data_IF_027069914224
#
_entry.id   IF_027069914224
#
_cell.length_a   1.000
_cell.length_b   1.000
_cell.length_c   1.000
_cell.angle_alpha   90.00
_cell.angle_beta   90.00
_cell.angle_gamma   90.00
#
_symmetry.space_group_name_H-M   'P 1'
#
loop_
_entity.id
_entity.type
_entity.pdbx_description
1 polymer ?
#
# COMPACT_ATOMS: atom_id res chain seq x y z
N UNK A 1 -30.70 -16.66 2.20
CA UNK A 1 -29.96 -15.58 1.52
C UNK A 1 -29.82 -14.92 2.63
N UNK A 2 -27.58 -14.84 2.93
CA UNK A 2 -27.81 -14.21 4.03
C UNK A 2 -26.79 -12.92 3.04
N UNK A 3 -27.08 -12.09 3.75
CA UNK A 3 -26.19 -10.60 3.48
C UNK A 3 -24.75 -10.70 3.90
N UNK A 4 -23.49 -10.92 3.39
CA UNK A 4 -22.86 -11.01 4.40
C UNK A 4 -22.39 -9.07 4.75
N UNK A 5 -21.53 -8.65 5.82
CA UNK A 5 -20.14 -8.07 6.22
C UNK A 5 -20.56 -6.63 6.47
N UNK A 6 -21.06 -5.84 6.78
CA UNK A 6 -20.98 -4.63 7.22
C UNK A 6 -19.99 -4.57 8.87
N UNK A 7 -19.63 -5.61 9.43
CA UNK A 7 -18.44 -5.83 10.57
C UNK A 7 -17.23 -5.91 10.32
N UNK A 8 -16.77 -6.43 8.90
CA UNK A 8 -15.33 -6.39 8.17
C UNK A 8 -14.50 -4.95 8.08
N UNK A 9 -15.44 -4.65 7.42
CA UNK A 9 -15.20 -3.03 6.71
C UNK A 9 -14.84 -1.97 8.00
N UNK A 10 -15.71 -2.03 9.09
CA UNK A 10 -15.53 -0.91 10.47
C UNK A 10 -14.08 -1.34 10.92
N UNK A 11 -13.74 -2.31 11.02
CA UNK A 11 -13.03 -2.85 11.76
C UNK A 11 -11.45 -3.05 10.59
N UNK A 12 -11.72 -2.49 9.85
CA UNK A 12 -10.25 -2.23 8.66
C UNK A 12 -10.43 -0.94 8.81
N UNK A 13 -11.19 0.01 8.69
CA UNK A 13 -11.01 1.43 8.69
C UNK A 13 -10.68 1.69 10.48
N UNK A 14 -11.03 1.13 11.36
CA UNK A 14 -10.10 1.47 12.45
C UNK A 14 -9.26 1.36 12.53
N UNK A 15 -8.60 0.08 12.81
CA UNK A 15 -7.22 -0.05 12.28
C UNK A 15 -5.91 0.69 11.48
N UNK A 16 -6.96 1.33 10.45
CA UNK A 16 -5.93 2.12 9.45
C UNK A 16 -5.95 3.70 10.13
N UNK A 17 -7.32 3.72 11.03
CA UNK A 17 -7.01 5.31 11.90
C UNK A 17 -5.97 5.04 12.82
N UNK A 18 -6.02 3.89 13.42
CA UNK A 18 -5.26 3.95 14.28
C UNK A 18 -3.46 4.17 13.89
N UNK A 19 -3.17 3.18 13.33
CA UNK A 19 -1.72 3.21 12.19
C UNK A 19 -1.62 4.95 11.75
N UNK A 20 -2.49 5.35 11.15
CA UNK A 20 -2.11 7.11 10.57
C UNK A 20 -2.68 7.99 11.37
N UNK A 21 -2.22 7.74 12.74
CA UNK A 21 -2.52 8.55 14.15
C UNK A 21 -1.57 9.84 14.13
N UNK A 22 -0.61 8.88 14.14
CA UNK A 22 1.14 10.34 13.62
C UNK A 22 0.68 10.96 12.71
N UNK A 23 0.90 10.67 11.41
CA UNK A 23 0.84 11.64 10.54
C UNK A 23 -0.43 12.21 10.35
N UNK A 24 -1.75 12.00 10.98
CA UNK A 24 -3.24 13.08 11.12
C UNK A 24 -2.56 13.98 12.25
N UNK A 25 -1.96 13.34 12.96
CA UNK A 25 -1.47 14.41 13.88
C UNK A 25 -1.06 15.54 13.21
N UNK A 26 0.17 15.19 12.92
CA UNK A 26 0.91 16.31 12.00
C UNK A 26 0.11 17.24 10.94
N UNK A 27 -0.40 16.59 10.43
CA UNK A 27 -1.08 17.34 8.95
C UNK A 27 -2.06 18.18 9.76
N UNK A 28 -3.01 17.23 10.76
CA UNK A 28 -4.37 18.11 11.52
C UNK A 28 -3.02 19.52 12.49
N UNK A 29 -2.01 19.69 13.18
CA UNK A 29 -1.22 20.43 13.52
C UNK A 29 -0.96 21.79 12.49
N UNK A 30 -0.33 21.36 11.54
CA UNK A 30 -0.12 22.31 10.60
C UNK A 30 -0.93 22.77 9.55
N UNK A 31 -1.86 22.06 9.89
CA UNK A 31 -3.17 22.96 9.31
C UNK A 31 -4.28 23.89 10.50
N UNK A 32 -4.25 23.56 11.82
CA UNK A 32 -4.51 24.41 12.63
C UNK A 32 -3.71 25.95 12.71
N UNK A 33 -2.34 26.07 13.04
CA UNK A 33 -1.52 26.68 12.91
C UNK A 33 -1.92 27.98 11.40
N UNK A 34 -2.24 27.30 10.66
CA UNK A 34 -2.76 27.84 9.34
C UNK A 34 -4.15 28.77 9.75
N UNK A 35 -5.10 27.61 10.35
CA UNK A 35 -6.43 28.46 10.88
C UNK A 35 -6.21 29.33 11.88
N UNK A 36 -5.36 29.50 12.88
CA UNK A 36 -5.83 30.20 14.30
C UNK A 36 -5.08 31.64 14.13
N UNK A 37 -3.63 31.69 13.06
CA UNK A 37 -2.79 32.29 12.52
C UNK A 37 -3.39 33.93 12.22
N UNK A 38 -3.22 35.29 12.55
CA UNK A 38 -3.48 36.54 11.64
C UNK A 38 -3.14 36.61 10.73
N UNK A 39 -3.92 36.28 9.52
CA UNK A 39 -3.40 36.42 8.14
C UNK A 39 -3.89 37.39 6.99
N UNK A 40 -3.38 38.28 6.90
CA UNK A 40 -3.31 39.09 5.65
C UNK A 40 -2.73 39.07 4.62
N UNK A 41 -3.12 38.67 3.57
CA UNK A 41 -2.53 38.40 1.71
C UNK A 41 -2.69 36.96 1.53
N UNK A 42 -3.76 37.09 0.46
CA UNK A 42 -3.95 35.58 0.01
C UNK A 42 -2.65 34.81 -0.68
N UNK A 43 -1.37 35.74 -1.26
CA UNK A 43 -0.22 34.77 -1.80
C UNK A 43 0.92 34.36 -0.63
N UNK A 44 0.64 34.27 0.72
CA UNK A 44 1.71 33.84 2.13
C UNK A 44 0.60 32.70 2.14
N UNK A 45 -0.48 32.97 2.16
CA UNK A 45 -1.67 31.75 2.93
C UNK A 45 -1.10 30.47 1.86
N UNK A 46 -1.25 30.74 0.51
CA UNK A 46 -0.80 29.58 -0.78
C UNK A 46 0.49 28.90 -0.66
N UNK A 47 1.35 29.93 0.11
CA UNK A 47 3.14 29.46 0.55
C UNK A 47 3.20 28.82 1.72
N UNK A 48 1.95 29.34 2.70
CA UNK A 48 1.98 28.38 3.53
C UNK A 48 1.64 26.87 3.81
N UNK A 49 0.74 26.81 3.01
CA UNK A 49 0.17 25.60 2.51
C UNK A 49 0.88 24.89 1.38
N UNK A 50 1.56 25.34 0.45
CA UNK A 50 2.27 24.81 -0.29
C UNK A 50 3.36 24.32 0.50
N UNK A 51 4.32 24.71 2.03
CA UNK A 51 5.17 24.50 2.48
C UNK A 51 4.68 23.49 3.84
N UNK A 52 3.53 23.70 4.30
CA UNK A 52 2.96 22.77 4.81
C UNK A 52 2.50 20.78 4.58
N UNK A 53 2.07 21.01 2.58
CA UNK A 53 2.20 19.69 2.12
C UNK A 53 3.87 18.92 1.64
N UNK A 54 4.30 20.06 1.66
CA UNK A 54 5.73 19.47 0.88
C UNK A 54 6.32 18.85 2.35
N UNK A 55 6.77 19.65 3.34
CA UNK A 55 6.75 19.26 4.84
C UNK A 55 6.29 17.28 5.21
N UNK A 56 5.28 16.64 4.76
CA UNK A 56 4.57 16.11 5.11
C UNK A 56 5.23 14.86 4.04
N UNK A 57 6.25 15.20 2.88
CA UNK A 57 6.69 14.52 1.57
C UNK A 57 5.90 14.66 0.66
N UNK A 58 5.01 14.67 0.72
CA UNK A 58 4.21 14.94 -0.53
C UNK A 58 5.00 15.68 -1.86
N UNK A 59 5.10 15.25 -2.98
CA UNK A 59 5.93 15.41 -3.78
C UNK A 59 5.80 16.52 -4.75
N UNK A 60 6.17 17.92 -4.53
CA UNK A 60 6.18 18.97 -5.48
C UNK A 60 5.01 19.09 -6.30
N UNK A 61 5.49 18.43 -7.84
CA UNK A 61 4.28 18.33 -8.97
C UNK A 61 2.81 17.64 -8.23
N UNK A 62 3.34 17.12 -7.13
CA UNK A 62 1.50 16.59 -6.86
C UNK A 62 0.68 17.93 -5.84
N UNK A 63 1.83 18.91 -5.26
CA UNK A 63 1.62 20.01 -4.48
C UNK A 63 1.15 20.83 -5.42
N UNK A 64 1.74 21.06 -6.42
CA UNK A 64 1.57 22.07 -7.65
C UNK A 64 0.12 22.34 -8.52
N UNK A 65 0.06 20.59 -8.67
CA UNK A 65 -1.31 20.27 -9.39
C UNK A 65 -2.64 20.40 -8.30
N UNK A 66 -2.32 20.83 -6.90
CA UNK A 66 -3.14 20.71 -5.78
C UNK A 66 -3.31 21.65 -5.97
N UNK A 67 -2.42 22.80 -5.72
CA UNK A 67 -2.66 24.67 -5.41
C UNK A 67 -3.74 24.84 -7.16
N UNK A 68 -2.90 24.26 -7.72
CA UNK A 68 -3.69 24.87 -9.10
C UNK A 68 -5.44 24.91 -9.04
N UNK A 69 -5.91 22.86 -8.98
CA UNK A 69 -7.23 22.71 -8.88
C UNK A 69 -7.77 23.67 -7.71
N UNK A 70 -6.80 24.25 -6.64
CA UNK A 70 -7.77 24.92 -5.58
C UNK A 70 -8.27 26.40 -6.10
N UNK A 71 -6.75 26.93 -6.93
CA UNK A 71 -7.59 28.31 -7.48
C UNK A 71 -8.28 28.55 -8.66
N UNK A 72 -8.78 27.03 -9.28
CA UNK A 72 -9.41 27.14 -10.38
C UNK A 72 -11.47 26.39 -9.92
N UNK A 73 -11.30 25.77 -8.54
CA UNK A 73 -12.32 25.07 -8.49
C UNK A 73 -13.19 26.60 -7.12
N UNK A 74 -11.85 27.46 -6.68
CA UNK A 74 -12.71 28.20 -5.51
C UNK A 74 -12.96 30.02 -6.05
N UNK A 75 -13.57 30.76 -6.12
CA UNK A 75 -13.42 32.00 -6.32
C UNK A 75 -12.62 32.46 -5.16
N UNK A 76 -12.30 33.58 -5.80
CA UNK A 76 -11.33 34.38 -5.09
C UNK A 76 -11.31 34.94 -3.81
N UNK A 77 -12.57 35.19 -3.30
CA UNK A 77 -12.81 35.92 -2.03
C UNK A 77 -12.69 34.41 -1.62
N UNK A 78 -13.19 33.23 -2.04
CA UNK A 78 -12.57 31.80 -0.97
C UNK A 78 -11.65 31.40 -0.42
N UNK A 79 -10.42 31.68 -1.44
CA UNK A 79 -8.74 31.19 -1.19
C UNK A 79 -8.51 31.79 0.15
N UNK A 80 -8.60 32.67 0.89
CA UNK A 80 -8.59 33.52 1.99
C UNK A 80 -9.11 33.02 3.03
N UNK A 81 -10.13 32.20 2.92
CA UNK A 81 -10.67 31.58 4.34
C UNK A 81 -10.31 29.91 4.39
N UNK A 82 -9.77 29.97 4.94
CA UNK A 82 -9.31 28.21 5.91
C UNK A 82 -10.46 27.30 6.17
N UNK A 83 -11.66 28.02 6.12
CA UNK A 83 -12.83 27.04 6.62
C UNK A 83 -13.47 26.74 5.31
N UNK A 84 -13.25 27.46 4.21
CA UNK A 84 -13.36 26.91 2.94
C UNK A 84 -12.51 26.26 1.69
N UNK A 85 -11.14 26.81 2.30
CA UNK A 85 -10.07 26.17 1.58
C UNK A 85 -9.87 24.36 1.61
N UNK A 86 -10.00 24.48 3.27
CA UNK A 86 -9.10 23.20 3.84
C UNK A 86 -10.46 22.02 3.59
N UNK A 87 -11.58 22.27 3.29
CA UNK A 87 -12.45 21.18 2.58
C UNK A 87 -12.43 20.72 1.32
N UNK A 88 -11.83 22.09 0.37
CA UNK A 88 -12.04 21.86 -0.91
C UNK A 88 -10.34 20.82 -1.01
N UNK A 89 -9.10 21.21 -0.46
CA UNK A 89 -7.50 20.64 -0.38
C UNK A 89 -8.16 19.01 -0.29
N UNK A 90 -8.66 19.14 1.14
CA UNK A 90 -9.36 17.30 1.35
C UNK A 90 -10.05 16.47 0.24
N UNK A 91 -10.92 17.43 -0.29
CA UNK A 91 -11.67 16.62 -1.98
C UNK A 91 -10.74 16.39 -2.99
N UNK A 92 -9.69 17.86 -3.24
CA UNK A 92 -8.92 17.25 -4.32
C UNK A 92 -8.38 16.15 -4.11
N UNK A 93 -7.72 16.02 -3.05
CA UNK A 93 -6.85 15.27 -2.32
C UNK A 93 -7.45 13.81 -2.46
N UNK A 94 -9.14 13.37 -2.19
CA UNK A 94 -9.37 12.55 -2.32
C UNK A 94 -9.48 11.90 -3.48
N UNK A 95 -9.90 13.23 -4.38
CA UNK A 95 -10.26 12.69 -5.87
C UNK A 95 -8.92 12.31 -6.47
N UNK A 96 -7.72 13.27 -6.47
CA UNK A 96 -6.40 12.23 -6.53
C UNK A 96 -5.99 10.86 -6.41
N UNK A 97 -5.90 10.64 -5.07
CA UNK A 97 -6.58 9.14 -4.35
C UNK A 97 -7.24 8.17 -5.08
N UNK A 98 -8.16 8.38 -5.47
CA UNK A 98 -9.05 7.72 -5.90
C UNK A 98 -8.93 7.31 -7.42
N UNK A 99 -8.40 8.20 -8.18
CA UNK A 99 -8.00 8.01 -9.20
C UNK A 99 -7.40 7.09 -9.87
N UNK A 100 -6.35 6.57 -8.72
CA UNK A 100 -5.09 5.89 -8.56
C UNK A 100 -5.82 4.15 -7.79
N UNK A 101 -6.81 4.45 -7.30
CA UNK A 101 -7.57 3.35 -6.81
C UNK A 101 -7.74 2.28 -7.92
N UNK A 102 -7.19 0.73 -7.73
CA UNK A 102 -7.51 0.23 -8.94
C UNK A 102 -7.58 -1.36 -7.98
N UNK A 103 -8.36 -2.15 -7.58
CA UNK A 103 -8.11 -3.93 -7.51
C UNK A 103 -7.13 -4.43 -8.04
N UNK A 104 -6.33 -4.89 -7.54
CA UNK A 104 -5.16 -6.16 -8.14
C UNK A 104 -6.33 -7.19 -9.01
N UNK A 105 -6.60 -7.17 -10.13
CA UNK A 105 -7.19 -7.90 -11.02
C UNK A 105 -6.20 -9.31 -11.42
N UNK A 106 -6.81 -10.24 -11.09
CA UNK A 106 -6.13 -11.37 -11.26
C UNK A 106 -6.87 -12.01 -12.80
N UNK A 107 -5.69 -11.66 -13.29
CA UNK A 107 -5.33 -12.27 -14.99
C UNK A 107 -6.23 -13.58 -14.85
N UNK A 108 -7.41 -13.46 -16.31
CA UNK A 108 -7.56 -14.85 -16.42
C UNK A 108 -6.45 -15.95 -16.86
N UNK A 109 -5.69 -15.73 -17.85
CA UNK A 109 -4.34 -16.01 -17.87
C UNK A 109 -3.45 -16.16 -16.63
N UNK A 110 -4.01 -17.90 -16.43
CA UNK A 110 -3.22 -18.30 -15.02
C UNK A 110 -1.48 -18.91 -15.55
N UNK A 111 -0.45 -18.63 -14.37
CA UNK A 111 -0.91 -17.69 -12.89
C UNK A 111 -0.59 -16.23 -13.27
N UNK A 112 -0.96 -15.62 -12.19
CA UNK A 112 -0.88 -14.73 -11.92
C UNK A 112 0.29 -14.64 -11.22
N UNK A 113 1.59 -13.96 -11.27
CA UNK A 113 2.45 -13.97 -11.00
C UNK A 113 2.80 -12.34 -10.35
N UNK A 114 3.02 -12.32 -8.30
CA UNK A 114 3.51 -11.03 -7.94
C UNK A 114 4.65 -11.46 -7.39
N UNK A 115 5.69 -10.29 -7.19
CA UNK A 115 7.03 -10.69 -6.66
C UNK A 115 6.84 -9.08 -5.58
N UNK A 116 7.35 -9.61 -4.62
CA UNK A 116 7.16 -8.65 -3.10
C UNK A 116 8.47 -8.21 -2.86
N UNK A 117 8.70 -6.98 -3.46
CA UNK A 117 10.43 -6.43 -3.35
C UNK A 117 10.79 -5.30 -1.91
N UNK A 118 11.59 -5.13 -1.50
CA UNK A 118 12.01 -4.30 -0.79
C UNK A 118 12.66 -4.65 0.39
N UNK A 119 13.42 -3.75 1.22
CA UNK A 119 13.87 -4.18 2.35
C UNK A 119 13.57 -4.75 3.69
N UNK A 120 14.60 -5.71 4.09
CA UNK A 120 14.46 -6.36 5.75
C UNK A 120 12.92 -5.50 6.33
N UNK A 121 12.25 -5.96 7.18
CA UNK A 121 11.02 -5.34 8.12
C UNK A 121 10.44 -4.44 7.25
N UNK A 122 9.85 -4.24 6.13
CA UNK A 122 8.95 -3.64 5.25
C UNK A 122 7.88 -4.05 5.29
N UNK A 123 7.92 -5.75 5.75
CA UNK A 123 6.23 -6.38 5.87
C UNK A 123 6.49 -6.95 4.98
N UNK A 124 7.01 -7.62 3.86
CA UNK A 124 6.81 -8.41 2.85
C UNK A 124 6.01 -9.70 3.00
N UNK A 125 6.45 -10.57 4.29
CA UNK A 125 6.30 -11.84 4.39
C UNK A 125 4.80 -11.87 4.91
N UNK A 126 4.45 -10.83 5.32
CA UNK A 126 3.03 -10.37 6.33
C UNK A 126 2.01 -9.88 5.71
N UNK A 127 2.81 -8.99 4.28
CA UNK A 127 1.54 -8.58 3.31
C UNK A 127 1.48 -9.92 2.32
N UNK A 128 2.18 -10.56 1.75
CA UNK A 128 2.32 -12.13 1.37
C UNK A 128 0.63 -12.41 2.14
N UNK A 129 0.93 -13.26 3.45
CA UNK A 129 0.19 -14.25 3.92
C UNK A 129 -0.98 -13.26 4.00
N UNK A 130 -1.42 -11.90 4.43
CA UNK A 130 -2.88 -11.24 4.47
C UNK A 130 -3.11 -11.30 2.78
N UNK A 131 -2.54 -11.17 1.80
CA UNK A 131 -3.05 -11.23 0.39
C UNK A 131 -3.23 -12.97 0.21
N UNK A 132 -3.11 -13.73 0.52
CA UNK A 132 -3.04 -15.24 0.32
C UNK A 132 -4.48 -15.40 1.34
N UNK A 133 -4.48 -14.96 2.59
CA UNK A 133 -5.61 -15.67 3.44
C UNK A 133 -7.16 -14.44 2.21
N UNK A 134 -6.85 -13.24 2.11
CA UNK A 134 -7.92 -12.37 1.57
C UNK A 134 -8.14 -13.36 -0.05
N UNK A 135 -7.53 -13.63 -1.05
CA UNK A 135 -7.78 -14.33 -1.99
C UNK A 135 -8.32 -15.39 -1.98
N UNK A 136 -7.35 -16.41 -0.82
CA UNK A 136 -8.28 -17.67 -0.61
C UNK A 136 -9.91 -17.72 -0.36
N UNK A 137 -10.08 -16.71 0.49
CA UNK A 137 -11.18 -16.38 0.68
C UNK A 137 -11.99 -15.61 -0.03
N UNK A 138 -11.71 -15.18 -1.10
CA UNK A 138 -12.18 -15.07 -2.38
C UNK A 138 -12.21 -16.21 -3.31
N UNK A 139 -12.03 -17.10 -3.10
CA UNK A 139 -12.12 -18.72 -4.15
C UNK A 139 -10.76 -18.93 -4.87
N UNK A 140 -9.48 -18.19 -4.59
CA UNK A 140 -8.69 -18.03 -5.38
C UNK A 140 -7.85 -19.31 -4.73
N UNK A 141 -7.17 -20.02 -6.19
CA UNK A 141 -6.17 -20.79 -5.70
C UNK A 141 -4.74 -20.37 -5.83
N UNK A 142 -3.93 -20.72 -4.89
CA UNK A 142 -2.83 -19.69 -4.70
C UNK A 142 -1.75 -20.86 -4.26
N UNK A 143 -0.24 -20.34 -4.41
CA UNK A 143 0.59 -20.61 -4.46
C UNK A 143 1.46 -19.76 -3.99
N UNK A 144 2.45 -20.54 -2.72
CA UNK A 144 3.76 -19.42 -2.27
C UNK A 144 4.76 -19.75 -2.78
N UNK A 145 5.71 -19.00 -2.60
CA UNK A 145 6.84 -18.99 -2.86
C UNK A 145 7.98 -18.81 -2.05
N UNK A 146 8.76 -19.50 -1.35
CA UNK A 146 9.66 -18.54 -0.19
C UNK A 146 11.15 -18.44 -1.16
N UNK A 147 11.01 -17.42 -1.87
CA UNK A 147 12.31 -17.48 -2.41
C UNK A 147 13.19 -16.08 -1.44
N UNK A 148 13.07 -15.99 0.01
CA UNK A 148 13.70 -15.63 1.16
C UNK A 148 14.85 -16.53 1.44
N UNK A 149 15.62 -17.24 0.54
CA UNK A 149 16.52 -18.43 1.22
C UNK A 149 17.54 -18.17 2.04
N UNK A 150 17.92 -17.04 2.29
CA UNK A 150 19.11 -16.13 3.34
C UNK A 150 18.45 -16.39 4.51
N UNK A 151 17.29 -16.57 5.18
CA UNK A 151 16.14 -16.14 6.12
C UNK A 151 15.83 -17.71 6.75
N UNK A 152 15.87 -18.64 6.87
CA UNK A 152 15.45 -19.59 7.86
C UNK A 152 14.31 -19.21 8.45
N UNK A 153 14.28 -18.34 9.24
CA UNK A 153 13.06 -17.67 9.87
C UNK A 153 11.78 -17.06 8.72
N UNK A 154 12.67 -16.50 7.92
CA UNK A 154 11.79 -16.08 6.87
C UNK A 154 11.00 -16.99 6.38
N UNK A 155 11.47 -18.12 5.65
CA UNK A 155 10.58 -19.53 5.25
C UNK A 155 9.32 -20.11 6.07
N UNK A 156 10.10 -20.10 7.13
CA UNK A 156 8.91 -20.94 8.19
C UNK A 156 7.28 -20.22 8.83
N UNK A 157 8.07 -18.47 8.84
CA UNK A 157 7.11 -17.72 8.74
C UNK A 157 6.09 -17.89 7.72
N UNK A 158 6.77 -17.68 6.53
CA UNK A 158 5.38 -17.86 4.98
C UNK A 158 5.08 -19.52 5.25
N UNK A 159 5.51 -20.60 5.77
CA UNK A 159 5.24 -21.70 5.79
C UNK A 159 3.46 -21.19 6.90
N UNK A 160 4.25 -20.67 8.25
CA UNK A 160 3.05 -20.78 8.94
C UNK A 160 1.62 -19.72 8.53
N UNK A 161 2.09 -18.99 7.67
CA UNK A 161 1.28 -18.27 6.59
C UNK A 161 0.73 -19.13 5.95
N UNK A 162 0.95 -20.40 4.98
CA UNK A 162 0.02 -21.14 4.30
C UNK A 162 -0.63 -21.69 4.88
N UNK A 163 -0.24 -22.17 5.92
CA UNK A 163 -0.96 -23.40 6.57
C UNK A 163 -1.84 -22.70 6.92
N UNK A 164 -2.25 -21.83 7.86
CA UNK A 164 -3.27 -20.55 8.09
C UNK A 164 -4.36 -20.38 7.21
N UNK A 165 -3.97 -20.30 5.98
CA UNK A 165 -4.84 -19.54 4.91
C UNK A 165 -4.97 -21.37 3.90
N UNK A 166 -4.72 -22.40 4.12
CA UNK A 166 -4.67 -23.18 3.80
C UNK A 166 -4.58 -23.37 2.19
N UNK A 167 -2.95 -23.14 1.92
CA UNK A 167 -2.28 -22.33 0.49
C UNK A 167 -1.02 -23.38 0.25
N UNK A 168 -0.74 -23.86 -0.60
CA UNK A 168 -0.25 -24.32 -0.84
C UNK A 168 0.97 -23.71 -0.42
N UNK A 169 2.50 -24.16 -0.64
CA UNK A 169 4.38 -23.40 -0.82
C UNK A 169 5.16 -24.70 -1.13
N UNK A 170 5.75 -23.60 -1.73
CA UNK A 170 7.33 -23.62 -2.46
C UNK A 170 8.57 -23.27 -1.97
N UNK A 171 9.02 -24.47 -1.38
CA UNK A 171 10.10 -23.72 -0.47
C UNK A 171 11.67 -24.82 -0.76
N UNK A 172 12.73 -24.29 -0.73
CA UNK A 172 13.88 -25.21 -0.66
C UNK A 172 14.13 -26.00 0.45
N UNK A 173 13.92 -27.38 -0.19
CA UNK A 173 14.35 -28.91 0.18
C UNK A 173 15.72 -28.61 -0.01
N UNK A 174 16.78 -27.84 0.91
CA UNK A 174 17.90 -27.72 0.80
C UNK A 174 18.77 -26.83 -0.07
N UNK A 175 18.71 -26.42 -0.73
CA UNK A 175 18.86 -25.65 -1.68
C UNK A 175 19.08 -23.68 -1.39
N UNK A 176 20.14 -23.46 -1.09
CA UNK A 176 20.17 -22.09 -0.96
C UNK A 176 20.22 -20.95 -2.22
N UNK A 177 19.73 -21.55 -2.87
CA UNK A 177 19.59 -20.73 -4.04
C UNK A 177 17.69 -20.25 -4.08
N UNK A 178 17.58 -19.35 -4.60
CA UNK A 178 16.22 -18.60 -4.58
C UNK A 178 15.69 -18.55 -5.89
N UNK A 179 16.46 -18.42 -7.01
CA UNK A 179 16.03 -18.49 -8.51
C UNK A 179 15.45 -20.17 -8.64
N UNK A 180 16.16 -21.00 -8.16
CA UNK A 180 15.77 -22.39 -8.48
C UNK A 180 14.29 -22.56 -7.72
N UNK A 181 14.10 -22.00 -6.24
CA UNK A 181 12.58 -22.04 -5.77
C UNK A 181 11.78 -21.34 -6.27
N UNK A 182 12.38 -19.99 -6.86
CA UNK A 182 10.86 -19.30 -7.90
C UNK A 182 10.41 -19.88 -9.31
N UNK A 183 11.56 -20.38 -9.61
CA UNK A 183 11.31 -21.43 -10.93
C UNK A 183 10.41 -22.60 -10.56
N UNK A 184 10.74 -23.41 -9.69
CA UNK A 184 10.22 -24.40 -9.42
C UNK A 184 8.73 -23.98 -9.25
N UNK A 185 8.29 -23.22 -8.32
CA UNK A 185 6.86 -22.31 -8.10
C UNK A 185 6.05 -22.00 -9.10
N UNK A 186 6.76 -21.19 -10.11
CA UNK A 186 6.28 -21.08 -11.29
C UNK A 186 5.79 -22.27 -12.21
N UNK A 187 7.14 -23.20 -12.16
CA UNK A 187 6.15 -24.63 -13.36
C UNK A 187 4.93 -25.00 -12.78
N UNK A 188 5.37 -25.38 -10.51
CA UNK A 188 4.11 -25.81 -10.45
C UNK A 188 2.93 -24.88 -10.08
N UNK A 189 2.66 -24.02 -10.02
CA UNK A 189 1.78 -23.01 -10.54
C UNK A 189 1.14 -23.32 -11.92
N UNK A 190 2.11 -23.57 -12.73
CA UNK A 190 1.56 -23.26 -14.85
C UNK A 190 1.24 -25.27 -14.59
N UNK A 191 1.23 -25.41 -14.02
CA UNK A 191 0.82 -27.26 -13.99
C UNK A 191 -0.01 -27.65 -13.23
N UNK A 192 -0.14 -26.82 -11.81
CA UNK A 192 -1.35 -27.13 -11.24
C UNK A 192 -2.82 -26.00 -11.86
N UNK A 193 -2.62 -24.89 -12.46
CA UNK A 193 -3.26 -24.41 -12.78
C UNK A 193 -4.21 -22.97 -12.09
N UNK A 194 -2.63 -22.95 -11.06
CA UNK A 194 -2.84 -22.06 -9.69
C UNK A 194 -3.19 -20.36 -10.38
N UNK A 195 -4.49 -19.68 -9.43
CA UNK A 195 -4.72 -18.65 -10.31
C UNK A 195 -3.46 -17.62 -9.56
N UNK A 196 -2.99 -17.49 -8.69
CA UNK A 196 -1.94 -16.64 -8.11
C UNK A 196 -1.03 -16.92 -7.20
N UNK A 197 0.31 -16.99 -8.04
CA UNK A 197 1.66 -16.71 -7.10
C UNK A 197 1.93 -15.80 -6.80
N UNK A 198 2.59 -16.02 -5.45
CA UNK A 198 2.89 -14.88 -4.44
C UNK A 198 4.26 -15.30 -3.77
N UNK A 199 5.36 -14.91 -4.40
CA UNK A 199 6.83 -14.83 -4.40
C UNK A 199 6.98 -13.96 -3.29
N UNK A 200 7.89 -14.34 -2.30
CA UNK A 200 8.55 -13.76 -1.31
C UNK A 200 10.25 -13.83 -1.45
N UNK A 201 10.81 -12.85 -1.50
CA UNK A 201 11.86 -12.46 -2.18
C UNK A 201 12.99 -12.28 -0.98
N UNK A 202 14.16 -12.00 -0.77
CA UNK A 202 14.93 -11.49 0.14
C UNK A 202 15.39 -9.95 0.03
N UNK A 203 15.54 -9.46 1.42
CA UNK A 203 15.84 -7.91 1.56
C UNK A 203 16.95 -7.24 0.53
N UNK A 204 16.53 -6.35 0.14
CA UNK A 204 17.64 -5.31 -1.15
C UNK A 204 18.49 -4.49 -0.49
N UNK A 205 18.93 -4.54 1.18
CA UNK A 205 19.97 -4.08 1.73
C UNK A 205 21.03 -4.57 1.53
N UNK A 206 21.18 -5.80 0.65
CA UNK A 206 23.02 -6.21 0.36
C UNK A 206 23.07 -6.11 -0.63
N UNK A 207 23.70 -5.71 -1.37
CA UNK A 207 24.45 -5.44 -2.74
C UNK A 207 25.18 -6.42 -2.93
N UNK A 208 24.71 -7.84 -2.52
CA UNK A 208 25.37 -9.06 -3.37
C UNK A 208 24.94 -9.04 -4.73
N UNK A 209 25.69 -9.29 -5.77
CA UNK A 209 25.98 -9.72 -6.62
C UNK A 209 24.82 -10.59 -7.91
N UNK A 210 24.40 -11.15 -6.64
CA UNK A 210 23.68 -12.66 -6.78
C UNK A 210 22.36 -12.53 -6.47
N UNK A 211 21.41 -11.65 -7.27
CA UNK A 211 19.74 -11.61 -7.47
C UNK A 211 19.86 -11.21 -8.44
#
# INVERSE_FOLDING_TARGET
>A
MATPSSTTEGNSAEKLRRGLGSSRKKLTSLFSDLILGPKKIEEDFFRDVEGALLSVDIGPSSVNDMLESLVDKLPRSSLSDPKTLLPELKRIMVEKLSSFHSEMEISSSAPHIVFFVGVNGAGKTTTIGKLAERYSAKGKSILLAAGDTFRAAAADQLSQWAERSGVQIVSSAGSSDSASVIYDAIQKAQSAEIDLLLVDTAGCLQANSQL
#
